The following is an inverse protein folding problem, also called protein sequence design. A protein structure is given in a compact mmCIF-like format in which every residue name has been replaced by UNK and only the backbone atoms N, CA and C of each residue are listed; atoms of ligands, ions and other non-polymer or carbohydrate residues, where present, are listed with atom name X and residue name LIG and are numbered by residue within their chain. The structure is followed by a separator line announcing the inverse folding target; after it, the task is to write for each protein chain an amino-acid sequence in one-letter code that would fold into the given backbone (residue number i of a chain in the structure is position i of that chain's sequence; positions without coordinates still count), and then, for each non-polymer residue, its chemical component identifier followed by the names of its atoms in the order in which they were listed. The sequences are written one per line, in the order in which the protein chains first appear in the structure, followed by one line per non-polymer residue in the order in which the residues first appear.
data_IF_567998395408
#
_entry.id   IF_567998395408
#
_cell.length_a   1.000
_cell.length_b   1.000
_cell.length_c   1.000
_cell.angle_alpha   90.00
_cell.angle_beta   90.00
_cell.angle_gamma   90.00
#
_symmetry.space_group_name_H-M   'P 1'
#
loop_
_entity.id
_entity.type
_entity.pdbx_description
1 polymer ?
#
# COMPACT_ATOMS: atom_id res chain seq x y z
N UNK A 1 -13.20 7.19 -29.43
CA UNK A 1 -12.17 7.89 -28.55
C UNK A 1 -12.00 9.36 -29.29
N UNK A 2 -11.40 9.94 -28.25
CA UNK A 2 -11.73 11.66 -28.59
C UNK A 2 -10.03 11.43 -29.78
N UNK A 3 -9.90 12.38 -30.97
CA UNK A 3 -8.76 12.45 -31.97
C UNK A 3 -7.85 13.32 -30.79
N UNK A 4 -6.42 11.83 -31.23
CA UNK A 4 -5.55 13.13 -30.58
C UNK A 4 -3.82 12.50 -31.00
N UNK A 5 -3.52 14.05 -31.40
CA UNK A 5 -2.15 13.54 -32.61
C UNK A 5 -1.40 13.40 -31.57
N UNK A 6 -0.66 12.36 -31.96
CA UNK A 6 1.10 12.24 -31.07
C UNK A 6 2.36 12.96 -31.93
N UNK A 7 2.96 13.23 -31.14
CA UNK A 7 4.58 13.73 -31.73
C UNK A 7 5.31 12.95 -31.44
N UNK A 8 6.83 13.01 -31.54
CA UNK A 8 7.73 12.36 -31.05
C UNK A 8 8.80 13.67 -31.03
N UNK A 9 9.25 14.12 -30.24
CA UNK A 9 9.98 14.86 -29.63
C UNK A 9 11.42 14.27 -29.21
N UNK A 10 12.30 15.23 -30.06
CA UNK A 10 13.78 14.69 -30.08
C UNK A 10 14.40 15.32 -29.15
N UNK A 11 13.99 16.36 -28.54
CA UNK A 11 14.86 17.47 -27.99
C UNK A 11 13.65 18.23 -26.74
N UNK A 12 14.52 18.73 -25.53
CA UNK A 12 13.36 19.63 -24.69
C UNK A 12 13.17 20.68 -25.18
N UNK A 13 13.28 21.47 -26.28
CA UNK A 13 12.58 22.92 -26.65
C UNK A 13 12.18 22.26 -28.02
N UNK A 14 12.38 21.10 -28.38
CA UNK A 14 11.46 20.65 -29.62
C UNK A 14 9.83 20.44 -28.79
N UNK A 15 10.03 19.58 -27.79
CA UNK A 15 8.82 19.18 -27.00
C UNK A 15 8.02 20.61 -26.54
N UNK A 16 8.78 21.45 -25.55
CA UNK A 16 8.06 22.27 -25.43
C UNK A 16 7.80 23.64 -26.71
N UNK A 17 8.34 23.91 -27.60
CA UNK A 17 7.36 24.29 -29.21
C UNK A 17 6.45 23.18 -29.20
N UNK A 18 6.27 22.33 -29.49
CA UNK A 18 5.36 21.24 -29.63
C UNK A 18 4.00 21.59 -28.53
N UNK A 19 4.13 21.81 -27.41
CA UNK A 19 3.41 22.15 -26.49
C UNK A 19 2.82 23.69 -26.60
N UNK A 20 3.53 24.35 -26.72
CA UNK A 20 3.28 25.72 -26.91
C UNK A 20 2.54 25.71 -28.20
N UNK A 21 2.14 25.04 -29.56
CA UNK A 21 1.40 25.26 -30.59
C UNK A 21 0.33 23.90 -30.61
N UNK A 22 -0.17 23.67 -29.56
CA UNK A 22 -0.80 23.01 -28.92
C UNK A 22 -2.35 23.04 -28.49
N UNK A 23 -3.68 22.97 -28.36
CA UNK A 23 -4.58 23.70 -27.50
C UNK A 23 -4.18 22.76 -26.46
N UNK A 24 -4.36 21.88 -26.63
CA UNK A 24 -4.65 20.95 -25.39
C UNK A 24 -3.41 19.48 -25.06
N UNK A 25 -2.09 20.42 -25.17
CA UNK A 25 -1.11 18.94 -25.00
C UNK A 25 -0.77 18.32 -23.89
N UNK A 26 -0.40 17.32 -23.75
CA UNK A 26 -0.04 16.44 -22.89
C UNK A 26 1.43 15.88 -22.91
N UNK A 27 2.65 16.17 -22.38
CA UNK A 27 3.70 15.32 -22.29
C UNK A 27 3.48 13.72 -21.58
N UNK A 28 4.03 12.78 -22.36
CA UNK A 28 4.41 11.50 -22.15
C UNK A 28 5.27 10.67 -22.37
N UNK A 29 5.52 10.58 -20.80
CA UNK A 29 7.05 9.67 -20.75
C UNK A 29 6.30 8.69 -20.59
N UNK A 30 6.66 7.52 -19.16
CA UNK A 30 6.35 6.28 -19.68
C UNK A 30 4.73 5.94 -19.71
N UNK A 31 4.23 6.55 -19.87
CA UNK A 31 2.55 6.36 -20.26
C UNK A 31 1.96 5.62 -18.94
N UNK A 32 2.29 5.45 -18.23
CA UNK A 32 1.84 4.55 -16.69
C UNK A 32 0.14 5.16 -16.29
N UNK A 33 0.33 6.63 -16.37
CA UNK A 33 -0.58 7.08 -15.42
C UNK A 33 -1.51 7.73 -16.33
N UNK A 34 -0.79 8.49 -17.97
CA UNK A 34 -1.36 9.05 -18.72
C UNK A 34 -2.56 7.96 -19.38
N UNK A 35 -2.14 7.18 -20.17
CA UNK A 35 -2.61 6.12 -21.09
C UNK A 35 -3.88 5.62 -20.08
N UNK A 36 -3.94 5.23 -19.28
CA UNK A 36 -4.67 4.87 -18.60
C UNK A 36 -5.99 5.56 -18.35
N UNK A 37 -5.72 6.86 -17.90
CA UNK A 37 -6.54 7.98 -17.76
C UNK A 37 -7.11 8.29 -18.91
N UNK A 38 -6.42 8.12 -20.29
CA UNK A 38 -6.91 8.50 -21.47
C UNK A 38 -8.19 7.10 -22.13
N UNK A 39 -7.86 6.21 -21.49
CA UNK A 39 -8.73 5.10 -22.07
C UNK A 39 -9.86 5.44 -21.66
N UNK A 40 -9.84 5.92 -19.78
CA UNK A 40 -10.90 5.58 -18.62
C UNK A 40 -11.81 7.27 -19.03
N UNK A 41 -11.03 7.98 -19.86
CA UNK A 41 -11.45 9.71 -20.81
C UNK A 41 -11.30 10.52 -19.33
N UNK A 42 -10.74 10.22 -18.31
CA UNK A 42 -10.53 11.10 -17.25
C UNK A 42 -9.20 12.25 -18.09
N UNK A 43 -8.83 11.92 -19.02
CA UNK A 43 -8.20 12.88 -19.81
C UNK A 43 -8.00 12.87 -21.60
N UNK A 44 -8.50 14.00 -21.88
CA UNK A 44 -8.53 13.81 -23.62
C UNK A 44 -7.67 15.17 -24.40
N UNK A 45 -6.76 14.89 -24.50
CA UNK A 45 -5.38 16.06 -25.04
C UNK A 45 -5.47 15.99 -26.37
N UNK A 46 -5.20 17.13 -26.66
CA UNK A 46 -5.40 17.17 -28.14
C UNK A 46 -4.30 16.36 -28.94
N UNK A 47 -3.18 16.87 -27.95
CA UNK A 47 -1.86 16.24 -28.59
C UNK A 47 -1.10 16.07 -27.45
N UNK A 48 -0.39 14.38 -28.14
CA UNK A 48 0.74 13.97 -26.84
C UNK A 48 2.32 13.89 -27.42
N UNK A 49 2.61 14.27 -26.67
CA UNK A 49 4.15 14.87 -26.65
C UNK A 49 5.19 13.55 -26.05
N UNK A 50 5.35 13.27 -26.71
CA UNK A 50 6.55 11.67 -26.38
C UNK A 50 7.66 12.54 -26.41
N UNK A 51 8.39 12.12 -24.67
CA UNK A 51 9.53 12.37 -23.87
C UNK A 51 10.69 11.36 -24.19
N UNK A 52 10.27 10.06 -24.77
CA UNK A 52 10.97 8.97 -24.09
C UNK A 52 12.33 8.88 -25.16
N UNK A 53 12.24 9.71 -25.98
CA UNK A 53 13.04 9.57 -27.44
C UNK A 53 14.14 10.96 -27.25
N UNK A 54 13.97 11.33 -26.25
CA UNK A 54 15.14 12.82 -26.06
C UNK A 54 15.95 11.91 -25.01
N UNK A 55 17.18 11.83 -25.63
CA UNK A 55 18.32 11.41 -25.13
C UNK A 55 19.19 11.89 -23.74
N UNK A 56 19.07 13.16 -23.55
CA UNK A 56 19.22 14.26 -22.58
C UNK A 56 18.70 14.10 -21.01
N UNK A 57 17.39 13.87 -21.36
CA UNK A 57 16.37 13.05 -20.39
C UNK A 57 16.42 11.98 -19.32
N UNK A 58 17.73 11.13 -20.03
CA UNK A 58 17.89 9.36 -19.55
C UNK A 58 19.18 9.35 -18.86
N UNK A 59 19.61 8.56 -17.94
CA UNK A 59 20.38 8.25 -17.13
C UNK A 59 20.22 8.32 -15.69
N UNK A 60 21.88 8.17 -15.41
CA UNK A 60 21.95 8.21 -14.00
C UNK A 60 23.37 8.67 -13.81
N UNK A 61 23.57 9.66 -12.87
CA UNK A 61 25.82 10.02 -13.28
C UNK A 61 25.13 10.19 -11.33
N UNK A 62 26.58 9.25 -11.06
CA UNK A 62 26.89 9.35 -9.63
C UNK A 62 28.25 10.25 -9.40
N UNK A 63 28.60 11.52 -8.86
CA UNK A 63 29.81 12.26 -9.03
C UNK A 63 30.23 12.17 -7.26
N UNK A 64 30.82 11.08 -6.84
CA UNK A 64 30.99 11.00 -5.41
C UNK A 64 29.52 11.13 -4.83
N UNK A 65 29.32 12.27 -3.68
CA UNK A 65 27.83 12.17 -3.47
C UNK A 65 26.82 12.67 -3.95
N UNK A 66 27.36 13.41 -5.10
CA UNK A 66 26.42 14.27 -5.65
C UNK A 66 25.54 13.10 -6.81
N UNK A 67 24.13 12.94 -6.89
CA UNK A 67 23.36 12.71 -7.77
C UNK A 67 22.61 13.09 -8.31
N UNK A 68 22.78 12.25 -9.75
CA UNK A 68 21.81 13.32 -10.79
C UNK A 68 20.60 12.19 -11.80
N UNK A 69 19.37 11.86 -11.74
CA UNK A 69 18.75 11.26 -12.39
C UNK A 69 17.79 11.93 -13.54
N UNK A 70 18.23 11.55 -14.68
CA UNK A 70 17.56 12.23 -15.60
C UNK A 70 15.44 11.67 -15.40
N UNK A 71 14.79 12.97 -15.85
CA UNK A 71 13.41 12.23 -15.59
C UNK A 71 12.71 11.52 -16.44
N UNK A 72 13.47 11.05 -17.45
CA UNK A 72 13.07 9.86 -18.24
C UNK A 72 13.78 8.79 -17.79
N UNK A 73 14.39 8.55 -17.15
CA UNK A 73 14.93 7.09 -16.33
C UNK A 73 13.87 6.33 -16.06
N UNK A 74 13.83 5.12 -16.71
CA UNK A 74 13.03 4.29 -16.12
C UNK A 74 12.90 4.25 -14.82
N UNK A 75 11.70 3.16 -13.95
CA UNK A 75 11.74 3.13 -12.44
C UNK A 75 12.80 1.90 -12.67
N UNK A 76 12.64 0.77 -13.13
CA UNK A 76 13.43 -0.42 -13.50
C UNK A 76 15.17 -0.38 -13.26
N UNK A 77 15.40 1.24 -14.28
CA UNK A 77 16.97 1.44 -14.27
C UNK A 77 17.20 2.28 -13.08
N UNK A 78 16.36 2.91 -12.09
CA UNK A 78 16.43 3.12 -10.91
C UNK A 78 16.43 2.26 -10.18
N UNK A 79 15.97 1.47 -9.79
CA UNK A 79 15.71 0.22 -9.03
C UNK A 79 16.98 -0.81 -9.42
N UNK A 80 17.89 -1.07 -10.66
CA UNK A 80 18.97 -1.40 -10.56
C UNK A 80 20.22 -1.22 -10.97
N UNK A 81 20.31 0.18 -10.56
CA UNK A 81 21.44 0.78 -10.79
C UNK A 81 22.31 0.51 -9.59
N UNK A 82 23.65 -0.20 -9.83
CA UNK A 82 24.50 0.02 -8.81
C UNK A 82 25.65 0.81 -8.38
N UNK A 83 25.59 1.64 -9.00
CA UNK A 83 26.13 3.37 -9.19
C UNK A 83 25.38 3.56 -7.86
N UNK A 84 24.12 3.86 -8.09
CA UNK A 84 23.12 4.58 -6.78
C UNK A 84 23.03 3.76 -5.54
N UNK A 85 22.91 2.32 -5.68
CA UNK A 85 23.17 1.57 -4.91
C UNK A 85 24.34 1.33 -4.13
N UNK A 86 25.03 1.79 -4.34
CA UNK A 86 26.46 2.39 -3.81
C UNK A 86 26.62 3.25 -2.64
N UNK A 87 25.71 4.47 -3.44
CA UNK A 87 25.46 5.76 -2.26
C UNK A 87 24.42 5.97 -1.72
N UNK A 88 22.93 5.33 -2.22
CA UNK A 88 21.98 5.59 -1.92
C UNK A 88 20.96 4.72 -1.87
N UNK A 89 21.19 3.51 -1.29
CA UNK A 89 20.59 2.08 -1.67
C UNK A 89 19.26 2.59 -1.20
N UNK A 90 18.65 3.41 -0.48
CA UNK A 90 16.91 3.56 -0.05
C UNK A 90 16.17 3.41 -1.53
N UNK A 91 16.49 4.46 -2.90
CA UNK A 91 16.04 5.25 -3.66
C UNK A 91 15.74 3.59 -4.76
N UNK A 92 16.72 3.01 -4.73
CA UNK A 92 16.95 1.74 -5.43
C UNK A 92 15.20 1.14 -5.12
N UNK A 93 15.57 0.40 -3.58
CA UNK A 93 14.85 -0.35 -3.17
C UNK A 93 13.16 0.49 -3.07
N UNK A 94 13.32 1.72 -2.95
CA UNK A 94 11.62 2.16 -3.17
C UNK A 94 11.17 2.03 -4.69
N UNK A 95 12.15 2.02 -5.88
CA UNK A 95 12.20 1.85 -7.19
C UNK A 95 11.97 0.74 -7.63
N UNK A 96 12.25 -0.24 -7.03
CA UNK A 96 11.82 -1.91 -6.96
C UNK A 96 10.52 -2.19 -6.48
N UNK A 97 9.86 -1.73 -5.43
CA UNK A 97 7.96 -1.85 -5.14
C UNK A 97 7.50 -0.98 -5.62
N UNK A 98 8.01 -0.32 -6.73
CA UNK A 98 6.80 0.54 -7.35
C UNK A 98 5.71 -0.38 -9.01
N UNK A 99 4.85 -0.23 -8.82
CA UNK A 99 4.14 -1.51 -9.62
C UNK A 99 4.31 -3.07 -9.86
N UNK A 100 4.06 -3.31 -10.94
CA UNK A 100 5.00 -4.65 -11.68
C UNK A 100 6.10 -4.39 -12.43
N UNK A 101 6.60 -5.57 -12.81
CA UNK A 101 7.92 -5.21 -13.77
C UNK A 101 7.36 -4.58 -15.21
N UNK A 102 6.73 -4.65 -16.14
CA UNK A 102 5.86 -4.26 -16.67
C UNK A 102 5.67 -2.59 -17.01
N UNK A 103 5.09 -2.38 -15.32
CA UNK A 103 4.99 -0.60 -15.15
C UNK A 103 6.10 0.02 -14.69
N UNK A 104 7.34 -1.00 -14.38
CA UNK A 104 8.94 -0.29 -13.43
C UNK A 104 9.49 -0.32 -15.18
N UNK A 105 9.30 -1.17 -16.22
CA UNK A 105 10.04 -0.88 -17.87
C UNK A 105 10.16 0.54 -18.55
N UNK A 106 8.20 1.11 -18.45
CA UNK A 106 8.20 1.99 -19.08
C UNK A 106 8.19 3.10 -18.14
N UNK A 107 7.19 3.41 -16.74
CA UNK A 107 7.17 4.39 -15.75
C UNK A 107 8.48 5.07 -16.04
N UNK A 108 8.83 6.13 -15.39
CA UNK A 108 9.82 7.10 -15.31
C UNK A 108 9.77 8.18 -14.02
N UNK A 109 10.68 8.36 -13.68
CA UNK A 109 10.82 8.91 -12.43
C UNK A 109 10.48 10.59 -11.92
N UNK A 110 10.72 10.79 -13.46
CA UNK A 110 10.04 12.67 -13.61
C UNK A 110 8.81 12.28 -14.13
N UNK A 111 8.04 11.38 -14.62
CA UNK A 111 6.68 11.34 -14.91
C UNK A 111 6.34 10.51 -13.64
N UNK A 112 6.58 10.28 -12.88
CA UNK A 112 5.68 9.94 -11.20
C UNK A 112 5.90 10.93 -10.33
N UNK A 113 7.42 12.09 -10.55
CA UNK A 113 7.33 13.13 -9.60
C UNK A 113 6.43 14.25 -9.99
N UNK A 114 5.96 14.24 -11.53
CA UNK A 114 5.13 15.70 -12.08
C UNK A 114 3.88 15.30 -12.33
N UNK A 115 3.49 14.14 -11.62
CA UNK A 115 2.38 13.94 -11.76
C UNK A 115 1.67 13.62 -10.09
N UNK A 116 2.80 13.54 -8.91
CA UNK A 116 2.26 14.12 -8.33
C UNK A 116 1.17 13.00 -7.39
N UNK A 117 1.16 11.87 -7.41
CA UNK A 117 0.40 10.80 -7.21
C UNK A 117 -0.02 10.85 -5.51
N UNK A 118 -0.86 10.84 -4.52
CA UNK A 118 -0.63 10.79 -3.41
C UNK A 118 -0.16 9.69 -2.53
N UNK A 119 -0.02 8.87 -3.58
CA UNK A 119 0.42 7.17 -2.77
C UNK A 119 1.65 7.00 -3.88
N UNK A 120 2.34 7.83 -4.50
CA UNK A 120 3.49 7.46 -5.39
C UNK A 120 4.60 7.52 -4.06
N UNK A 121 5.39 6.95 -4.70
CA UNK A 121 6.60 6.32 -4.32
C UNK A 121 7.77 7.79 -4.11
N UNK A 122 7.97 7.94 -5.40
CA UNK A 122 9.02 9.00 -5.43
C UNK A 122 8.75 10.15 -4.97
N UNK A 123 7.91 11.01 -4.49
CA UNK A 123 7.61 12.39 -4.37
C UNK A 123 8.36 12.12 -2.41
N UNK A 124 7.81 11.47 -2.05
CA UNK A 124 8.67 10.72 -0.36
C UNK A 124 9.88 10.90 -0.23
N UNK A 125 10.89 10.40 -1.62
CA UNK A 125 12.38 9.95 -1.57
C UNK A 125 12.55 11.50 -1.95
N UNK A 126 11.97 12.45 -2.83
CA UNK A 126 12.25 13.52 -3.08
C UNK A 126 12.37 14.95 -1.65
N UNK A 127 11.50 14.65 -1.15
CA UNK A 127 11.43 15.73 0.27
C UNK A 127 12.33 15.12 0.83
N UNK A 128 12.59 13.58 1.38
CA UNK A 128 13.10 12.50 2.64
C UNK A 128 14.27 13.14 1.97
N UNK A 129 14.90 12.98 0.60
CA UNK A 129 16.43 13.51 0.19
C UNK A 129 16.69 15.11 0.29
N UNK A 130 15.93 15.76 0.10
CA UNK A 130 15.64 16.99 -0.32
C UNK A 130 16.14 17.42 -1.30
N UNK A 131 15.99 16.61 -2.13
CA UNK A 131 16.41 16.91 -3.45
C UNK A 131 15.97 18.41 -4.79
N UNK A 132 16.95 18.57 -5.12
CA UNK A 132 16.10 19.05 -6.07
C UNK A 132 15.83 19.09 -7.52
N UNK A 133 14.53 19.42 -7.66
CA UNK A 133 13.92 19.21 -8.92
C UNK A 133 13.95 19.98 -10.31
N UNK A 134 15.01 19.43 -11.17
CA UNK A 134 15.25 20.75 -11.89
C UNK A 134 14.59 20.71 -13.73
N UNK A 135 14.11 21.20 -13.98
CA UNK A 135 13.17 21.59 -15.37
C UNK A 135 14.12 22.38 -16.01
N UNK A 136 13.35 22.31 -17.08
CA UNK A 136 13.59 23.06 -18.17
C UNK A 136 14.00 24.89 -18.15
N UNK A 137 13.49 25.24 -17.18
CA UNK A 137 13.12 26.57 -16.52
C UNK A 137 13.94 27.34 -15.92
N UNK A 138 14.32 26.24 -14.53
CA UNK A 138 14.61 26.16 -13.59
C UNK A 138 15.11 25.45 -12.77
N UNK A 139 15.56 25.41 -11.47
CA UNK A 139 15.52 24.65 -10.40
C UNK A 139 14.91 24.79 -9.13
N UNK A 140 13.81 23.49 -8.66
CA UNK A 140 12.72 24.02 -7.41
C UNK A 140 13.37 22.85 -6.48
N UNK A 141 13.48 23.05 -5.21
CA UNK A 141 13.41 22.69 -4.04
C UNK A 141 12.64 21.73 -4.00
N UNK A 142 12.88 20.49 -3.70
CA UNK A 142 11.22 19.53 -3.15
C UNK A 142 10.71 19.58 -2.15
N UNK A 143 10.93 20.51 -1.20
CA UNK A 143 10.15 21.30 -0.14
C UNK A 143 9.47 22.43 -0.72
N UNK A 144 9.44 23.06 -1.74
CA UNK A 144 8.52 23.91 -2.70
C UNK A 144 7.94 23.28 -3.64
N UNK A 145 7.92 22.28 -4.54
CA UNK A 145 7.96 21.69 -5.66
C UNK A 145 6.49 21.03 -5.21
N UNK A 146 6.23 19.85 -4.15
CA UNK A 146 4.89 19.28 -3.75
C UNK A 146 3.81 20.49 -3.38
N UNK A 147 2.57 21.14 -4.00
CA UNK A 147 1.82 22.12 -3.27
C UNK A 147 0.36 21.58 -3.13
N UNK A 148 0.15 20.28 -3.02
CA UNK A 148 -0.60 19.85 -2.92
C UNK A 148 -0.89 18.43 -3.40
N UNK A 149 -2.40 17.37 -3.65
CA UNK A 149 -2.64 16.35 -3.98
C UNK A 149 -2.71 16.84 -5.41
N UNK A 150 -2.48 16.09 -6.17
CA UNK A 150 -2.05 16.09 -7.50
C UNK A 150 -1.42 17.10 -8.35
N UNK A 151 -1.18 18.24 -7.04
CA UNK A 151 -0.80 19.66 -7.34
C UNK A 151 0.87 20.13 -7.61
N UNK A 152 1.73 20.14 -8.33
CA UNK A 152 2.86 21.05 -7.96
C UNK A 152 3.67 22.61 -8.18
N UNK A 153 4.22 22.88 -8.19
CA UNK A 153 5.32 23.74 -8.52
C UNK A 153 5.49 23.97 -10.21
N UNK A 154 4.99 22.73 -10.91
CA UNK A 154 5.57 22.85 -12.27
C UNK A 154 4.27 24.08 -12.90
N UNK A 155 5.02 24.95 -13.52
CA UNK A 155 3.68 25.90 -14.85
C UNK A 155 3.84 25.15 -16.13
N UNK A 156 2.63 25.33 -16.74
CA UNK A 156 2.19 25.53 -17.76
C UNK A 156 3.61 25.40 -19.11
N UNK A 157 3.52 23.78 -19.39
CA UNK A 157 4.31 23.64 -20.54
C UNK A 157 5.93 22.78 -19.78
N UNK A 158 6.39 23.25 -18.63
CA UNK A 158 6.96 22.95 -18.11
C UNK A 158 7.63 21.73 -18.11
N UNK A 159 8.50 21.34 -18.32
CA UNK A 159 9.40 19.56 -18.60
C UNK A 159 10.17 19.72 -17.36
N UNK A 160 9.88 18.73 -16.39
CA UNK A 160 10.86 18.32 -15.10
C UNK A 160 12.15 17.46 -16.70
N UNK A 161 13.56 17.76 -16.52
CA UNK A 161 14.51 17.59 -16.85
C UNK A 161 15.51 16.00 -16.19
N UNK A 162 15.71 16.80 -14.93
CA UNK A 162 15.97 15.86 -14.12
C UNK A 162 15.91 15.50 -12.25
N UNK A 163 16.51 15.05 -11.71
CA UNK A 163 16.37 15.21 -10.45
C UNK A 163 17.87 14.84 -9.44
N UNK A 164 18.20 15.95 -8.62
CA UNK A 164 19.57 15.79 -8.14
C UNK A 164 19.52 15.99 -6.63
N UNK A 165 20.37 15.31 -5.87
CA UNK A 165 20.48 15.26 -4.84
C UNK A 165 22.12 15.08 -3.92
N UNK A 166 22.67 15.46 -2.98
CA UNK A 166 23.32 14.80 -2.25
C UNK A 166 22.52 13.56 -1.75
N UNK A 167 23.97 11.79 -1.51
CA UNK A 167 23.61 10.84 -1.05
C UNK A 167 23.30 11.45 0.42
N UNK A 168 22.50 10.76 0.97
CA UNK A 168 22.16 10.60 2.60
C UNK A 168 23.35 10.16 3.28
N UNK A 169 23.60 9.93 5.09
CA UNK A 169 24.71 9.36 5.02
C UNK A 169 23.75 8.20 5.47
N UNK A 170 22.75 7.50 5.92
CA UNK A 170 21.59 6.73 5.92
C UNK A 170 20.23 7.04 5.34
N UNK A 171 19.80 6.23 4.57
CA UNK A 171 18.17 6.37 4.20
C UNK A 171 17.82 5.04 3.57
N UNK A 172 16.27 4.85 4.06
CA UNK A 172 15.68 3.70 4.43
C UNK A 172 14.42 4.24 3.67
N UNK A 173 13.75 3.04 3.41
CA UNK A 173 12.14 3.28 2.58
C UNK A 173 11.39 1.91 3.11
N UNK A 174 10.13 1.95 3.55
CA UNK A 174 9.19 1.71 3.76
C UNK A 174 7.73 1.47 3.68
N UNK A 175 7.10 0.65 2.52
CA UNK A 175 5.84 0.75 2.55
C UNK A 175 4.72 -0.47 2.53
N UNK A 176 3.56 0.22 3.36
CA UNK A 176 2.55 -0.76 3.50
C UNK A 176 1.52 -0.20 2.13
N UNK A 177 1.56 -1.37 1.40
CA UNK A 177 1.01 -1.44 0.21
C UNK A 177 -0.13 -1.92 0.42
N UNK A 178 -1.33 -1.06 -0.69
CA UNK A 178 -2.58 -1.48 -1.17
C UNK A 178 -2.09 -3.62 -1.55
N UNK A 179 -3.25 -4.32 -1.41
CA UNK A 179 -2.61 -5.56 -1.96
C UNK A 179 -3.07 -5.48 -3.12
N UNK A 180 -3.99 -4.93 -3.71
CA UNK A 180 -4.16 -5.41 -5.25
C UNK A 180 -3.80 -4.20 -6.00
N UNK A 181 -3.64 -2.98 -5.86
CA UNK A 181 -3.35 -2.29 -6.41
C UNK A 181 -1.48 -1.55 -6.67
N UNK A 182 -0.88 -1.96 -5.36
CA UNK A 182 0.63 -1.80 -5.15
C UNK A 182 0.58 -0.35 -4.88
N UNK A 183 -0.15 0.68 -4.77
CA UNK A 183 0.34 1.94 -3.94
C UNK A 183 0.42 2.07 -3.21
N UNK A 184 1.08 2.91 -2.04
CA UNK A 184 0.99 3.01 -0.82
C UNK A 184 -0.27 3.72 -0.20
N UNK A 185 -0.29 2.56 0.66
CA UNK A 185 -1.65 2.56 1.94
C UNK A 185 -0.77 3.97 2.86
N UNK A 186 0.68 4.01 2.82
CA UNK A 186 1.44 4.64 3.65
C UNK A 186 2.66 4.18 3.43
N UNK A 187 3.57 5.01 2.86
CA UNK A 187 5.11 4.82 2.81
C UNK A 187 5.89 5.90 3.51
N UNK A 188 7.08 5.65 3.68
CA UNK A 188 7.98 6.43 4.39
C UNK A 188 9.18 6.62 4.09
N UNK A 189 9.74 7.14 3.82
CA UNK A 189 11.03 7.72 3.36
C UNK A 189 11.94 8.31 4.57
N UNK A 190 12.62 7.65 5.22
CA UNK A 190 13.97 8.40 6.33
C UNK A 190 15.07 8.36 5.67
N UNK A 191 15.62 9.74 5.67
CA UNK A 191 17.11 10.41 5.32
C UNK A 191 17.92 10.66 6.52
N UNK A 192 19.42 10.24 6.92
CA UNK A 192 20.23 10.97 7.76
C UNK A 192 20.79 11.86 7.25
N UNK A 193 20.80 13.15 7.06
CA UNK A 193 21.88 14.03 6.10
C UNK A 193 22.70 14.58 7.14
N UNK A 194 23.35 15.54 6.62
CA UNK A 194 24.57 16.58 7.20
C UNK A 194 23.96 17.38 7.67
N UNK A 195 22.69 18.16 7.39
CA UNK A 195 21.80 19.06 7.59
C UNK A 195 20.61 18.63 8.91
N UNK A 196 20.73 17.77 9.23
CA UNK A 196 19.55 16.55 10.16
C UNK A 196 19.28 15.67 9.23
N UNK A 197 18.04 15.15 10.37
CA UNK A 197 17.06 13.75 9.87
C UNK A 197 15.61 14.36 8.87
N UNK A 198 15.35 13.73 8.06
CA UNK A 198 13.98 13.99 7.51
C UNK A 198 13.08 12.73 7.06
N UNK A 199 12.06 12.75 7.62
CA UNK A 199 10.58 11.76 7.34
C UNK A 199 10.03 12.54 6.33
N UNK A 200 9.91 11.45 5.67
CA UNK A 200 8.69 12.33 4.11
C UNK A 200 7.71 10.93 4.03
N UNK A 201 6.54 11.05 4.28
CA UNK A 201 5.25 10.34 4.09
C UNK A 201 4.73 10.50 2.88
N UNK A 202 4.21 9.65 2.26
CA UNK A 202 3.18 9.13 1.15
C UNK A 202 2.34 8.20 1.49
N UNK A 203 0.56 8.34 1.01
CA UNK A 203 -0.50 7.68 0.79
C UNK A 203 -0.96 7.95 2.32
N UNK A 204 -0.75 8.63 2.91
CA UNK A 204 -1.45 9.13 4.23
C UNK A 204 -1.80 10.76 4.63
N UNK A 205 -1.18 11.67 3.89
CA UNK A 205 -1.71 12.94 4.12
C UNK A 205 -3.05 13.76 3.19
N UNK A 206 -3.80 14.47 3.42
CA UNK A 206 -4.96 15.28 3.04
C UNK A 206 -4.08 15.78 1.76
N UNK A 207 -3.28 16.60 1.89
CA UNK A 207 -2.35 17.28 1.00
C UNK A 207 -1.39 16.72 0.43
N UNK A 208 -1.56 15.60 0.04
CA UNK A 208 -0.39 15.11 -0.77
C UNK A 208 0.84 14.39 -0.02
N UNK A 209 1.97 14.81 0.02
CA UNK A 209 3.32 13.99 0.28
C UNK A 209 3.60 15.13 1.47
N UNK A 210 4.55 14.53 2.90
CA UNK A 210 4.59 15.76 3.71
C UNK A 210 5.78 15.36 4.58
N UNK A 211 5.82 16.00 5.04
CA UNK A 211 7.06 15.95 6.50
C UNK A 211 6.84 15.81 7.63
N UNK A 212 7.12 14.89 8.13
CA UNK A 212 6.86 13.85 10.20
C UNK A 212 7.26 14.73 10.90
N UNK A 213 7.16 16.00 11.12
CA UNK A 213 8.55 16.84 12.35
C UNK A 213 8.38 16.02 13.30
N UNK A 214 7.86 15.82 14.01
CA UNK A 214 7.56 14.96 15.40
C UNK A 214 8.61 13.82 15.05
N UNK A 215 8.48 13.18 14.04
CA UNK A 215 9.63 12.07 13.93
C UNK A 215 10.71 12.31 13.75
N UNK A 216 10.81 13.37 12.65
CA UNK A 216 12.26 14.11 12.65
C UNK A 216 12.96 14.09 13.61
N UNK A 217 12.37 15.07 14.34
CA UNK A 217 12.59 15.38 15.80
C UNK A 217 13.27 14.43 16.66
N UNK A 218 12.45 13.44 17.20
CA UNK A 218 12.71 12.36 17.50
C UNK A 218 14.15 11.61 17.61
N UNK A 219 14.11 11.40 15.64
CA UNK A 219 15.50 10.57 15.09
C UNK A 219 16.38 11.50 15.17
N UNK A 220 16.34 12.91 15.56
CA UNK A 220 17.59 13.87 15.55
C UNK A 220 18.64 13.09 16.57
N UNK A 221 18.01 13.51 17.96
CA UNK A 221 18.94 12.76 18.75
C UNK A 221 19.36 11.30 18.69
N UNK A 222 18.45 10.07 18.50
CA UNK A 222 18.57 9.28 18.26
C UNK A 222 18.14 8.35 16.90
N UNK A 223 19.16 8.25 15.83
CA UNK A 223 18.72 7.66 14.81
C UNK A 223 18.46 5.72 15.11
N UNK A 224 16.99 5.75 15.77
CA UNK A 224 17.09 4.39 15.65
C UNK A 224 15.23 3.99 15.64
N UNK A 225 14.90 2.33 15.54
CA UNK A 225 13.85 2.42 15.52
C UNK A 225 12.70 2.56 17.01
N UNK A 226 14.02 2.44 17.86
CA UNK A 226 13.50 2.67 19.39
C UNK A 226 13.64 4.28 19.80
N UNK A 227 13.44 5.02 19.00
CA UNK A 227 13.38 6.45 19.09
C UNK A 227 11.93 6.82 19.32
N UNK A 228 11.58 5.91 17.99
CA UNK A 228 9.99 6.25 17.66
C UNK A 228 8.76 5.13 18.42
N UNK A 229 9.44 4.87 19.55
CA UNK A 229 8.26 4.27 20.35
C UNK A 229 7.59 5.34 21.12
N UNK A 230 6.25 4.91 21.29
CA UNK A 230 5.51 6.02 21.66
C UNK A 230 5.29 7.32 21.00
N UNK A 231 5.55 7.52 19.83
CA UNK A 231 5.72 8.42 18.81
C UNK A 231 4.39 8.45 18.54
N UNK A 232 3.31 9.42 18.38
CA UNK A 232 2.49 9.21 17.19
C UNK A 232 2.36 10.66 15.86
N UNK A 233 2.19 10.37 15.02
CA UNK A 233 1.48 11.75 14.26
C UNK A 233 0.05 11.76 14.38
N UNK A 234 0.17 12.98 14.26
CA UNK A 234 -1.58 13.47 14.68
C UNK A 234 -2.22 13.04 13.26
N UNK A 235 -3.47 12.88 13.29
CA UNK A 235 -5.02 12.10 12.19
C UNK A 235 -5.36 13.02 11.76
N UNK A 236 -5.52 14.61 12.26
CA UNK A 236 -6.57 15.43 12.21
C UNK A 236 -6.10 15.77 10.39
N UNK A 237 -4.82 15.75 9.76
CA UNK A 237 -4.73 16.02 8.26
C UNK A 237 -4.48 14.76 7.43
N UNK A 238 -4.90 13.43 7.71
CA UNK A 238 -4.61 12.27 6.85
C UNK A 238 -6.13 12.11 6.24
N UNK A 239 -5.76 11.21 5.50
CA UNK A 239 -7.33 10.97 4.65
C UNK A 239 -7.82 9.83 5.36
N UNK A 240 -9.41 9.68 4.86
CA UNK A 240 -10.07 8.80 4.62
C UNK A 240 -10.82 8.41 3.78
N UNK A 241 -11.25 6.90 3.27
CA UNK A 241 -11.16 6.28 2.20
C UNK A 241 -12.16 4.67 2.78
N UNK A 242 -11.92 4.26 1.68
CA UNK A 242 -12.64 2.81 1.64
C UNK A 242 -11.63 1.82 2.13
N UNK A 243 -10.62 2.05 2.02
CA UNK A 243 -9.14 1.34 2.65
C UNK A 243 -8.91 1.38 3.74
N UNK A 244 -8.74 2.97 4.50
CA UNK A 244 -8.41 3.06 5.54
C UNK A 244 -8.92 4.67 6.17
N UNK A 245 -8.94 4.44 7.51
CA UNK A 245 -9.43 5.96 8.04
C UNK A 245 -8.35 6.70 8.76
N UNK A 246 -8.05 7.92 8.62
CA UNK A 246 -7.29 8.55 9.56
C UNK A 246 -6.37 8.21 10.38
N UNK A 247 -6.81 7.52 11.43
CA UNK A 247 -6.28 7.08 12.74
C UNK A 247 -5.26 6.23 12.43
N UNK A 248 -5.76 4.89 11.34
CA UNK A 248 -5.07 3.60 10.56
C UNK A 248 -3.63 4.24 10.23
N UNK A 249 -3.64 5.36 9.21
CA UNK A 249 -2.62 5.70 8.36
C UNK A 249 -2.14 6.17 9.26
N UNK A 250 -2.36 7.38 10.38
CA UNK A 250 -1.38 7.80 11.06
C UNK A 250 -0.20 6.98 12.29
N UNK A 251 -1.26 5.96 12.06
CA UNK A 251 -0.42 4.44 13.22
C UNK A 251 0.68 4.05 12.27
N UNK A 252 -0.27 3.59 10.41
CA UNK A 252 0.72 3.27 9.84
C UNK A 252 2.20 4.34 9.52
N UNK A 253 2.24 5.50 9.81
CA UNK A 253 3.50 6.26 9.76
C UNK A 253 4.47 6.08 10.62
N UNK A 254 4.18 5.78 11.90
CA UNK A 254 4.87 5.52 12.93
C UNK A 254 5.52 3.96 12.55
N UNK A 255 4.47 3.01 11.95
CA UNK A 255 5.06 2.09 12.26
C UNK A 255 6.27 1.57 10.67
N UNK A 256 5.77 2.73 9.39
CA UNK A 256 6.42 2.51 8.57
C UNK A 256 7.96 2.92 8.82
N UNK A 257 7.85 4.42 9.48
CA UNK A 257 8.81 5.06 9.68
C UNK A 257 9.92 3.77 10.37
N UNK A 258 9.52 3.22 11.70
CA UNK A 258 10.32 2.29 12.66
C UNK A 258 11.22 1.50 11.33
N UNK A 259 10.13 0.68 10.56
CA UNK A 259 10.93 -0.47 9.47
C UNK A 259 11.99 0.43 8.24
N UNK A 260 11.27 1.73 8.33
CA UNK A 260 12.14 2.47 6.93
C UNK A 260 14.01 2.74 7.88
N UNK A 261 13.59 2.88 8.85
CA UNK A 261 14.73 3.38 9.66
C UNK A 261 15.89 1.96 10.29
N UNK A 262 14.85 0.86 10.30
CA UNK A 262 15.73 -0.89 10.30
C UNK A 262 16.82 -0.75 8.85
N UNK A 263 15.53 -0.43 7.79
CA UNK A 263 16.33 -0.88 6.63
C UNK A 263 17.69 0.57 6.31
N UNK A 264 17.04 1.87 6.66
CA UNK A 264 18.61 2.68 6.41
C UNK A 264 19.62 2.07 7.85
N UNK A 265 19.40 1.13 8.61
CA UNK A 265 20.86 0.76 9.38
C UNK A 265 21.60 -0.10 8.61
N UNK A 266 20.75 -1.03 7.51
CA UNK A 266 21.48 -2.44 6.82
C UNK A 266 21.24 -3.28 7.80
N UNK A 267 20.12 -3.36 9.13
CA UNK A 267 19.55 -4.08 10.47
C UNK A 267 18.98 -5.45 9.18
N UNK A 268 20.04 -5.63 7.84
CA UNK A 268 18.25 -6.89 7.22
C UNK A 268 18.99 -6.32 5.51
N UNK A 269 19.70 -6.84 5.51
CA UNK A 269 19.26 -7.85 3.77
C UNK A 269 18.36 -8.26 3.82
N UNK A 270 17.39 -7.66 2.86
CA UNK A 270 16.01 -8.12 2.78
C UNK A 270 16.59 -9.71 2.00
N UNK A 271 16.79 -10.69 2.15
CA UNK A 271 17.10 -12.22 1.63
C UNK A 271 15.27 -12.14 1.04
N UNK A 272 15.29 -12.04 -0.21
CA UNK A 272 13.89 -12.32 -0.74
C UNK A 272 12.74 -12.37 0.45
N UNK A 273 12.02 -11.19 0.70
CA UNK A 273 10.92 -11.23 1.58
C UNK A 273 9.49 -12.19 0.45
N UNK A 274 9.49 -13.04 -0.12
CA UNK A 274 8.95 -14.03 -0.77
C UNK A 274 9.04 -15.59 0.05
N UNK A 275 9.86 -15.62 0.55
CA UNK A 275 10.35 -16.76 1.51
C UNK A 275 9.57 -16.89 3.49
N UNK A 276 10.11 -15.63 3.97
CA UNK A 276 9.47 -15.21 5.02
C UNK A 276 7.80 -15.03 5.16
N UNK A 277 7.23 -14.36 4.41
CA UNK A 277 5.91 -14.43 4.07
C UNK A 277 5.14 -15.64 4.24
N UNK A 278 5.56 -16.46 2.78
CA UNK A 278 5.35 -17.58 2.95
C UNK A 278 5.41 -18.51 3.89
N UNK A 279 6.29 -18.37 4.81
CA UNK A 279 6.31 -19.39 6.00
C UNK A 279 5.56 -18.79 7.00
N UNK A 280 5.38 -17.52 6.93
CA UNK A 280 4.71 -16.85 8.10
C UNK A 280 2.98 -17.26 8.07
N UNK A 281 3.11 -17.35 6.30
CA UNK A 281 0.81 -17.40 6.32
C UNK A 281 1.19 -18.86 6.21
N UNK A 282 2.12 -19.66 5.95
CA UNK A 282 2.33 -21.42 6.41
C UNK A 282 2.02 -21.67 7.45
N UNK A 283 2.83 -20.84 8.71
CA UNK A 283 2.63 -21.22 10.00
C UNK A 283 1.13 -20.57 10.24
N UNK A 284 0.68 -19.82 9.75
CA UNK A 284 -0.89 -18.92 10.12
C UNK A 284 -1.78 -20.06 9.59
N UNK A 285 -1.69 -20.61 8.39
CA UNK A 285 -2.68 -21.42 7.91
C UNK A 285 -3.03 -22.79 8.74
N UNK A 286 -1.84 -22.81 8.97
CA UNK A 286 -1.17 -24.61 9.38
C UNK A 286 -2.08 -24.41 10.98
N UNK A 287 -2.17 -23.25 11.92
CA UNK A 287 -2.34 -22.75 12.99
C UNK A 287 -4.44 -22.82 13.05
N UNK A 288 -4.50 -21.88 11.42
CA UNK A 288 -6.02 -21.81 11.32
C UNK A 288 -6.65 -23.27 11.17
N UNK A 289 -5.56 -24.24 10.38
CA UNK A 289 -6.14 -25.37 9.98
C UNK A 289 -6.37 -26.22 10.92
N UNK A 290 -4.97 -26.20 12.23
CA UNK A 290 -5.27 -27.08 13.49
C UNK A 290 -6.19 -26.26 13.90
N UNK A 291 -6.69 -25.32 13.99
CA UNK A 291 -7.65 -24.38 14.98
C UNK A 291 -9.01 -24.92 14.48
N UNK A 292 -9.42 -25.02 12.93
CA UNK A 292 -10.46 -25.77 12.76
C UNK A 292 -10.75 -26.99 12.38
N UNK A 293 -9.49 -27.64 12.48
CA UNK A 293 -9.99 -29.26 12.96
C UNK A 293 -10.27 -29.71 14.44
N UNK A 294 -9.84 -28.79 15.13
CA UNK A 294 -9.96 -29.11 16.88
C UNK A 294 -11.57 -28.80 16.66
N UNK A 295 -11.52 -27.38 15.97
CA UNK A 295 -13.12 -27.07 15.93
C UNK A 295 -14.04 -28.45 15.62
N UNK A 296 -13.27 -28.89 14.54
CA UNK A 296 -14.81 -29.27 13.78
C UNK A 296 -15.01 -31.03 14.77
N UNK A 297 -13.83 -31.12 15.25
CA UNK A 297 -13.43 -32.43 16.27
C UNK A 297 -14.66 -32.03 17.49
N UNK A 298 -14.44 -31.60 18.16
CA UNK A 298 -15.62 -30.25 19.49
C UNK A 298 -16.89 -30.57 18.78
N UNK A 299 -17.08 -30.06 17.54
CA UNK A 299 -18.49 -29.81 17.18
C UNK A 299 -18.80 -31.58 16.58
N UNK A 300 -18.05 -32.30 16.15
CA UNK A 300 -18.50 -34.14 16.36
C UNK A 300 -18.71 -34.63 17.89
N UNK A 301 -17.98 -34.22 18.57
CA UNK A 301 -17.85 -34.69 19.67
C UNK A 301 -19.04 -34.12 20.86
N UNK A 302 -19.84 -33.41 20.42
CA UNK A 302 -20.69 -32.17 20.84
C UNK A 302 -22.18 -33.38 20.14
N UNK A 303 -21.72 -33.60 18.78
CA UNK A 303 -22.93 -34.17 17.89
C UNK A 303 -23.33 -35.55 18.33
N UNK A 304 -22.13 -36.20 18.56
CA UNK A 304 -22.49 -37.53 19.10
C UNK A 304 -22.70 -37.80 20.82
N UNK A 305 -21.91 -36.56 21.69
CA UNK A 305 -22.72 -36.79 22.95
C UNK A 305 -24.59 -36.10 23.14
N UNK A 306 -25.08 -35.23 22.01
CA UNK A 306 -25.97 -34.85 21.60
C UNK A 306 -26.90 -35.84 21.18
N UNK A 307 -26.20 -37.00 20.28
CA UNK A 307 -26.81 -38.16 20.06
C UNK A 307 -27.63 -39.12 20.77
N UNK A 308 -25.92 -39.65 21.36
CA UNK A 308 -26.10 -40.53 22.83
C UNK A 308 -27.14 -40.11 24.26
N UNK A 309 -27.27 -39.04 24.33
CA UNK A 309 -28.33 -38.16 25.21
C UNK A 309 -29.82 -38.29 24.40
N UNK A 310 -29.76 -38.39 23.36
CA UNK A 310 -31.30 -38.04 22.82
C UNK A 310 -32.15 -39.44 22.84
N UNK A 311 -30.83 -40.93 22.37
CA UNK A 311 -31.18 -42.24 22.26
C UNK A 311 -31.84 -42.56 23.84
N UNK A 312 -30.84 -42.36 24.50
CA UNK A 312 -31.38 -42.37 26.02
C UNK A 312 -32.38 -41.98 26.66
N UNK A 313 -32.36 -40.97 26.29
CA UNK A 313 -33.70 -40.34 26.54
C UNK A 313 -34.87 -40.83 25.33
N UNK A 314 -35.17 -41.60 24.12
CA UNK A 314 -36.18 -41.96 23.76
C UNK A 314 -36.44 -43.50 24.34
N UNK A 315 -34.72 -44.38 24.77
CA UNK A 315 -35.24 -45.30 25.41
C UNK A 315 -35.73 -45.33 27.22
N UNK A 316 -35.69 -44.05 27.72
CA UNK A 316 -36.02 -43.95 29.06
C UNK A 316 -37.89 -43.22 28.66
N UNK A 317 -38.20 -42.89 27.39
CA UNK A 317 -39.73 -42.82 27.25
C UNK A 317 -40.16 -44.34 26.92
N UNK A 318 -39.70 -45.20 26.41
CA UNK A 318 -39.69 -46.24 25.82
C UNK A 318 -40.32 -46.86 26.82
N UNK A 319 -39.40 -47.21 27.65
CA UNK A 319 -39.54 -47.94 29.16
C UNK A 319 -40.71 -47.05 29.98
N UNK A 320 -40.86 -46.25 29.93
CA UNK A 320 -41.74 -45.26 30.26
C UNK A 320 -43.60 -45.47 29.86
N UNK A 321 -43.08 -45.80 28.24
CA UNK A 321 -44.54 -46.13 27.69
C UNK A 321 -45.29 -47.57 28.29
N UNK A 322 -43.96 -48.47 28.17
CA UNK A 322 -44.18 -50.05 28.58
C UNK A 322 -44.90 -50.01 30.13
N UNK A 323 -44.28 -49.36 31.00
CA UNK A 323 -44.59 -49.11 32.39
C UNK A 323 -46.44 -48.91 32.55
N UNK A 324 -46.52 -47.73 31.63
CA UNK A 324 -47.68 -47.15 31.85
C UNK A 324 -49.13 -48.23 31.05
N UNK A 325 -48.77 -48.71 29.90
CA UNK A 325 -49.35 -49.58 29.35
C UNK A 325 -49.75 -50.82 30.02
N UNK A 326 -48.51 -51.54 30.75
CA UNK A 326 -48.38 -52.90 31.54
C UNK A 326 -49.70 -52.27 32.94
N UNK A 327 -49.51 -50.92 33.19
CA UNK A 327 -50.49 -50.41 34.36
C UNK A 327 -51.79 -50.24 33.68
N UNK A 328 -52.33 -49.96 32.70
CA UNK A 328 -53.56 -49.97 32.19
C UNK A 328 -54.10 -51.38 31.75
N UNK A 329 -53.43 -52.45 31.74
CA UNK A 329 -53.71 -53.81 31.32
C UNK A 329 -54.64 -54.37 32.53
N UNK A 330 -53.56 -54.02 33.74
CA UNK A 330 -53.45 -54.79 34.94
C UNK A 330 -54.79 -53.61 35.94
N UNK A 331 -55.24 -52.60 35.14
CA UNK A 331 -56.54 -51.73 36.14
C UNK A 331 -58.06 -52.54 35.77
N UNK A 332 -59.01 -53.01 36.56
CA UNK A 332 -60.38 -52.84 36.85
C UNK A 332 -61.27 -52.45 35.48
N UNK A 333 -62.09 -52.91 34.81
CA UNK A 333 -63.14 -52.36 34.20
C UNK A 333 -63.95 -51.08 34.30
N UNK A 334 -64.31 -50.46 34.98
CA UNK A 334 -64.45 -49.63 35.70
C UNK A 334 -63.76 -47.94 35.61
N UNK A 335 -62.24 -47.86 35.51
CA UNK A 335 -61.80 -47.23 35.83
C UNK A 335 -60.98 -47.07 33.97
N UNK A 336 -60.59 -48.06 33.41
CA UNK A 336 -60.28 -47.71 32.14
C UNK A 336 -61.07 -46.84 30.97
N UNK A 337 -62.18 -46.83 31.33
CA UNK A 337 -63.63 -45.70 30.67
C UNK A 337 -63.08 -44.27 30.61
N UNK A 338 -62.61 -44.08 32.04
CA UNK A 338 -62.12 -42.91 32.34
C UNK A 338 -60.86 -42.10 31.77
N UNK A 339 -59.89 -43.15 31.79
CA UNK A 339 -58.49 -42.78 31.00
C UNK A 339 -58.64 -42.71 29.80
N UNK A 340 -59.17 -42.82 28.93
CA UNK A 340 -59.50 -42.91 27.14
C UNK A 340 -60.00 -41.70 27.03
N UNK A 341 -60.55 -41.44 28.00
CA UNK A 341 -61.57 -39.75 27.60
C UNK A 341 -60.51 -38.73 27.97
N UNK A 342 -59.57 -38.71 28.46
CA UNK A 342 -58.84 -37.65 28.95
C UNK A 342 -57.17 -37.83 28.24
N UNK A 343 -57.07 -39.01 27.33
CA UNK A 343 -55.73 -39.04 26.46
C UNK A 343 -56.37 -38.33 25.05
N UNK A 344 -57.58 -38.36 24.66
CA UNK A 344 -58.33 -38.12 23.16
C UNK A 344 -58.66 -36.60 23.27
N UNK A 345 -58.70 -35.55 25.07
CA UNK A 345 -59.12 -34.56 24.67
C UNK A 345 -60.66 -34.37 24.57
N UNK A 346 -61.29 -35.29 24.72
CA UNK A 346 -62.73 -35.13 24.91
C UNK A 346 -63.35 -34.96 26.04
N UNK A 347 -63.12 -33.57 26.48
CA UNK A 347 -63.47 -32.95 27.33
C UNK A 347 -64.69 -31.78 26.95
N UNK A 348 -66.16 -32.06 27.93
CA UNK A 348 -67.42 -31.65 27.69
C UNK A 348 -67.50 -30.36 26.73
#
# INVERSE_FOLDING_TARGET
MHNTTYHRASSVEEASRMAGAAAEAKYVAGGQTLIPAMKTRLAAPSDLIDLRHVSALKGISVNGRSVTIGAATPHAEVAGSSDLAAVCPAICSLASHIGDPHVRHMGTIGGSVANNDPAADYPAAMLGLGATIVTDKREIAADDFFTGLFETALEDGEIITAVKFDAPDAAGYAKFPNPASRYAMTGVFVARRSDGVRVAVTGAGNDGVFRAGELEAALAGDFSASALEGKSVSSADMMSDMHANAEYRANLVTVMAKRAVTAALGSGSVARADGDLTRAAETVADEAAKAGQSAAAAVRDAVETAGQAAEKAMDNAGQAARQATASVHAAPPRKKRGWLARLFGFGK
#
